data_IF_199697803366
#
_entry.id   IF_199697803366
#
_cell.length_a   1.000
_cell.length_b   1.000
_cell.length_c   1.000
_cell.angle_alpha   90.00
_cell.angle_beta   90.00
_cell.angle_gamma   90.00
#
_symmetry.space_group_name_H-M   'P 1'
#
loop_
_entity.id
_entity.type
_entity.pdbx_description
1 polymer ?
#
# COMPACT_ATOMS: atom_id res chain seq x y z
N UNK A 1 -18.67 -1.54 -29.22
CA UNK A 1 -19.14 -1.07 -27.70
C UNK A 1 -17.78 -1.82 -27.19
N UNK A 2 -16.43 -1.75 -26.70
CA UNK A 2 -15.42 -2.35 -26.27
C UNK A 2 -15.64 -3.45 -25.04
N UNK A 3 -15.48 -4.91 -24.90
CA UNK A 3 -15.10 -5.30 -23.45
C UNK A 3 -14.73 -4.38 -22.35
N UNK A 4 -14.87 -5.06 -21.14
CA UNK A 4 -13.87 -4.54 -20.40
C UNK A 4 -12.74 -4.91 -20.01
N UNK A 5 -12.25 -6.02 -20.34
CA UNK A 5 -10.70 -6.31 -20.81
C UNK A 5 -10.36 -5.75 -22.01
N UNK A 6 -10.47 -4.99 -23.46
CA UNK A 6 -10.32 -4.31 -24.42
C UNK A 6 -10.29 -3.10 -23.66
N UNK A 7 -10.74 -2.04 -22.84
CA UNK A 7 -10.60 -1.38 -22.33
C UNK A 7 -9.21 -1.23 -21.40
N UNK A 8 -9.35 -2.54 -20.56
CA UNK A 8 -8.00 -2.11 -19.44
C UNK A 8 -6.89 -2.41 -20.91
N UNK A 9 -6.82 -3.29 -21.77
CA UNK A 9 -5.50 -3.22 -22.69
C UNK A 9 -5.30 -1.57 -23.26
N UNK A 10 -6.35 -1.32 -23.68
CA UNK A 10 -6.38 -0.04 -24.27
C UNK A 10 -5.24 1.06 -23.35
N UNK A 11 -5.91 1.12 -21.67
CA UNK A 11 -5.45 1.80 -21.21
C UNK A 11 -3.65 1.32 -20.73
N UNK A 12 -3.53 -0.07 -20.80
CA UNK A 12 -1.72 -0.39 -20.37
C UNK A 12 -1.25 0.34 -21.98
N UNK A 13 -1.77 0.15 -22.88
CA UNK A 13 -0.76 0.63 -24.17
C UNK A 13 -1.22 2.20 -24.17
N UNK A 14 -2.20 3.24 -23.91
CA UNK A 14 -1.75 4.19 -23.42
C UNK A 14 -0.76 4.91 -21.90
N UNK A 15 -1.00 3.68 -20.77
CA UNK A 15 -0.03 3.94 -20.21
C UNK A 15 1.70 4.09 -20.34
N UNK A 16 1.67 2.83 -21.20
CA UNK A 16 3.40 2.90 -21.72
C UNK A 16 3.75 4.33 -22.73
N UNK A 17 2.73 4.66 -23.27
CA UNK A 17 3.48 5.86 -24.13
C UNK A 17 3.54 7.06 -22.85
N UNK A 18 2.78 7.22 -21.84
CA UNK A 18 3.16 7.88 -21.02
C UNK A 18 4.37 7.82 -20.03
N UNK A 19 4.84 9.08 -19.91
CA UNK A 19 6.13 9.33 -18.98
C UNK A 19 5.64 8.90 -17.76
N UNK A 20 6.51 8.48 -16.69
CA UNK A 20 6.36 8.42 -15.34
C UNK A 20 6.35 10.14 -14.64
N UNK A 21 5.39 9.80 -13.74
CA UNK A 21 4.79 11.17 -12.87
C UNK A 21 3.76 12.27 -13.48
N UNK A 22 3.23 11.57 -15.52
CA UNK A 22 2.52 12.38 -15.82
C UNK A 22 0.62 11.98 -15.25
N UNK A 23 0.47 13.48 -14.95
CA UNK A 23 -1.02 12.92 -14.08
C UNK A 23 -2.16 12.52 -14.64
N UNK A 24 -1.87 12.20 -16.26
CA UNK A 24 -3.06 11.17 -17.22
C UNK A 24 -2.44 9.68 -16.48
N UNK A 25 -1.40 9.45 -15.80
CA UNK A 25 -1.02 7.96 -15.85
C UNK A 25 -1.36 7.40 -14.32
N UNK A 26 -1.96 8.54 -13.29
CA UNK A 26 -2.30 8.32 -12.11
C UNK A 26 -3.94 7.71 -12.51
N UNK A 27 -4.48 8.93 -13.12
CA UNK A 27 -6.25 8.31 -14.00
C UNK A 27 -6.23 6.58 -14.31
N UNK A 28 -4.74 6.71 -15.09
CA UNK A 28 -4.95 5.21 -15.97
C UNK A 28 -4.73 4.14 -14.72
N UNK A 29 -4.22 4.15 -14.00
CA UNK A 29 -3.46 3.35 -12.73
C UNK A 29 -5.11 3.22 -12.24
N UNK A 30 -5.95 3.66 -11.74
CA UNK A 30 -6.68 3.97 -11.71
C UNK A 30 -7.82 2.29 -11.92
N UNK A 31 -7.33 2.31 -13.12
CA UNK A 31 -8.24 1.39 -13.64
C UNK A 31 -7.17 0.03 -13.45
N UNK A 32 -6.25 -0.34 -12.79
CA UNK A 32 -5.48 -1.36 -12.93
C UNK A 32 -5.79 -2.10 -11.50
N UNK A 33 -6.64 -1.54 -10.22
CA UNK A 33 -7.16 -1.67 -9.10
C UNK A 33 -8.53 -1.54 -9.36
N UNK A 34 -8.94 -2.73 -9.50
CA UNK A 34 -11.00 -2.55 -9.22
C UNK A 34 -11.46 -3.64 -7.72
N UNK A 35 -11.50 -2.56 -6.60
CA UNK A 35 -12.22 -3.49 -5.43
C UNK A 35 -13.03 -4.41 -5.60
N UNK A 36 -13.09 -5.39 -4.83
CA UNK A 36 -13.90 -6.73 -4.85
C UNK A 36 -15.01 -6.52 -4.14
N UNK A 37 -16.38 -6.68 -4.57
CA UNK A 37 -17.19 -5.80 -4.16
C UNK A 37 -17.89 -6.82 -2.20
N UNK A 38 -17.37 -7.73 -2.38
CA UNK A 38 -17.35 -7.93 -0.84
C UNK A 38 -16.22 -7.18 0.30
N UNK A 39 -15.43 -6.53 -0.53
CA UNK A 39 -14.98 -5.65 0.96
C UNK A 39 -15.61 -4.49 1.91
N UNK A 40 -16.25 -4.48 1.06
CA UNK A 40 -17.25 -3.26 2.25
C UNK A 40 -17.57 -4.26 3.47
N UNK A 41 -18.39 -5.49 2.85
CA UNK A 41 -19.00 -6.16 3.97
C UNK A 41 -17.95 -6.35 5.40
N UNK A 42 -16.49 -6.37 4.88
CA UNK A 42 -15.46 -7.42 5.40
C UNK A 42 -14.76 -5.59 5.86
N UNK A 43 -14.64 -4.55 5.86
CA UNK A 43 -14.45 -3.76 6.32
C UNK A 43 -15.56 -2.94 7.64
N UNK A 44 -16.62 -3.40 6.86
CA UNK A 44 -17.68 -2.65 8.14
C UNK A 44 -17.70 -4.50 9.31
N UNK A 45 -17.56 -5.60 9.29
CA UNK A 45 -17.09 -6.39 10.03
C UNK A 45 -16.11 -6.20 11.10
N UNK A 46 -14.74 -5.26 10.29
CA UNK A 46 -13.43 -4.77 10.95
C UNK A 46 -13.73 -4.15 11.56
N UNK A 47 -14.54 -2.89 11.43
CA UNK A 47 -14.93 -1.43 12.17
C UNK A 47 -15.22 -2.26 13.21
N UNK A 48 -16.51 -2.95 13.85
CA UNK A 48 -16.71 -3.71 14.64
C UNK A 48 -16.01 -4.08 15.86
N UNK A 49 -14.76 -4.51 15.60
CA UNK A 49 -13.78 -4.72 16.38
C UNK A 49 -13.18 -3.92 16.82
N UNK A 50 -13.00 -2.79 15.97
CA UNK A 50 -12.11 -1.38 15.83
C UNK A 50 -12.82 -0.84 16.69
N UNK A 51 -13.79 -0.51 17.39
CA UNK A 51 -14.67 0.05 18.00
C UNK A 51 -14.59 -0.11 19.62
N UNK A 52 -14.41 -2.06 20.13
CA UNK A 52 -14.44 -2.25 21.05
C UNK A 52 -13.29 -1.72 22.10
N UNK A 53 -13.97 -1.16 22.91
CA UNK A 53 -12.99 -0.15 23.96
C UNK A 53 -11.51 -1.34 24.63
N UNK A 54 -12.09 -2.66 24.88
CA UNK A 54 -11.23 -3.18 25.50
C UNK A 54 -11.05 -4.80 24.71
N UNK A 55 -10.75 -4.91 23.37
CA UNK A 55 -11.42 -6.41 22.67
C UNK A 55 -10.64 -7.51 23.70
N UNK A 56 -11.53 -8.49 23.90
CA UNK A 56 -10.83 -10.17 24.41
C UNK A 56 -9.64 -10.43 23.56
N UNK A 57 -8.55 -11.48 23.79
CA UNK A 57 -7.41 -11.77 22.88
C UNK A 57 -8.65 -12.73 21.83
N UNK A 58 -9.29 -13.36 22.03
CA UNK A 58 -10.43 -14.12 20.88
C UNK A 58 -11.05 -12.85 19.73
N UNK A 59 -11.18 -11.92 20.28
CA UNK A 59 -11.73 -10.47 19.75
C UNK A 59 -10.49 -9.93 18.81
N UNK A 60 -9.23 -9.93 19.28
CA UNK A 60 -7.91 -9.29 18.65
C UNK A 60 -7.65 -10.65 17.35
N UNK A 61 -7.76 -11.87 18.06
CA UNK A 61 -7.67 -12.60 16.84
C UNK A 61 -8.25 -12.88 15.75
N UNK A 62 -9.54 -12.73 16.07
CA UNK A 62 -10.62 -12.47 14.73
C UNK A 62 -10.60 -11.58 14.19
N UNK A 63 -10.42 -10.09 14.34
CA UNK A 63 -9.74 -8.81 13.61
C UNK A 63 -8.79 -9.44 12.74
N UNK A 64 -7.89 -10.14 13.30
CA UNK A 64 -6.25 -10.48 12.79
C UNK A 64 -6.69 -10.85 11.52
N UNK A 65 -7.44 -12.67 11.93
CA UNK A 65 -7.97 -12.84 10.27
C UNK A 65 -8.71 -12.28 9.49
N UNK A 66 -9.75 -11.46 9.99
CA UNK A 66 -10.63 -10.67 8.87
C UNK A 66 -9.68 -9.70 8.21
N UNK A 67 -8.85 -8.75 8.57
CA UNK A 67 -7.62 -8.26 8.48
C UNK A 67 -6.89 -9.00 7.00
N UNK A 68 -6.22 -10.42 7.40
CA UNK A 68 -5.75 -11.04 6.35
C UNK A 68 -6.52 -11.29 5.71
N UNK A 69 -8.31 -11.66 5.60
CA UNK A 69 -8.82 -11.54 4.18
C UNK A 69 -9.36 -10.56 3.52
N UNK A 70 -9.22 -9.57 4.02
CA UNK A 70 -9.62 -7.95 3.85
C UNK A 70 -7.95 -7.34 2.36
N UNK A 71 -7.07 -8.18 3.12
CA UNK A 71 -5.69 -8.12 2.12
C UNK A 71 -5.94 -8.94 0.64
N UNK A 72 -6.60 -10.56 1.14
CA UNK A 72 -6.65 -11.17 -0.17
C UNK A 72 -7.57 -10.65 -1.11
N UNK A 73 -8.52 -9.66 -0.61
CA UNK A 73 -9.40 -9.24 -1.68
C UNK A 73 -8.91 -8.25 -1.99
N UNK A 74 -7.93 -7.58 -1.49
CA UNK A 74 -7.36 -6.07 -2.12
C UNK A 74 -6.60 -6.51 -3.18
N UNK A 75 -5.41 -7.78 -2.93
CA UNK A 75 -4.66 -8.11 -3.82
C UNK A 75 -5.34 -8.64 -5.37
N UNK A 76 -6.79 -9.26 -4.76
CA UNK A 76 -7.30 -10.11 -5.82
C UNK A 76 -8.04 -8.74 -6.88
N UNK A 77 -8.41 -7.75 -6.14
CA UNK A 77 -8.58 -6.78 -7.08
C UNK A 77 -7.64 -5.84 -8.37
N UNK A 78 -6.24 -6.32 -7.77
CA UNK A 78 -5.57 -5.88 -8.89
C UNK A 78 -5.14 -6.71 -10.08
N UNK A 79 -4.74 -6.10 -11.27
CA UNK A 79 -4.52 -6.47 -12.38
C UNK A 79 -3.17 -7.03 -12.51
N UNK A 80 -3.22 -8.06 -13.51
CA UNK A 80 -1.92 -8.77 -13.41
C UNK A 80 -1.55 -9.98 -11.97
N UNK A 81 -2.17 -10.00 -11.13
CA UNK A 81 -1.48 -10.67 -10.23
C UNK A 81 -2.26 -12.37 -10.14
N UNK A 82 -1.12 -12.84 -10.64
CA UNK A 82 -0.94 -14.28 -11.25
C UNK A 82 -0.80 -15.32 -10.04
N UNK A 83 -0.57 -15.18 -8.99
CA UNK A 83 0.00 -15.58 -7.72
C UNK A 83 -0.36 -15.12 -6.59
N UNK A 84 -1.16 -15.68 -5.65
CA UNK A 84 -1.47 -15.21 -4.34
C UNK A 84 -0.87 -16.59 -3.22
N UNK A 85 0.02 -16.35 -2.58
CA UNK A 85 0.33 -17.25 -1.51
C UNK A 85 0.48 -16.74 -0.25
N UNK A 86 -0.63 -17.31 0.53
CA UNK A 86 -0.80 -17.46 2.40
C UNK A 86 0.02 -18.51 2.82
N UNK A 87 0.91 -18.04 3.57
CA UNK A 87 1.60 -19.31 4.40
C UNK A 87 0.70 -19.36 5.82
N UNK A 88 0.24 -20.42 5.74
CA UNK A 88 -0.34 -20.67 7.34
C UNK A 88 1.13 -21.55 8.64
N UNK A 89 2.01 -21.60 8.28
CA UNK A 89 2.42 -23.13 9.26
C UNK A 89 3.72 -21.61 10.41
N UNK A 90 3.93 -22.27 11.25
CA UNK A 90 4.92 -21.96 12.46
C UNK A 90 6.57 -21.04 12.30
N UNK A 91 6.67 -21.29 10.26
CA UNK A 91 7.78 -20.95 9.95
C UNK A 91 7.93 -20.18 9.34
N UNK A 92 6.67 -19.94 7.86
CA UNK A 92 7.26 -18.36 7.43
C UNK A 92 6.26 -17.34 7.82
N UNK A 93 7.47 -16.18 7.79
CA UNK A 93 6.81 -15.45 8.65
C UNK A 93 6.25 -13.92 7.96
N UNK A 94 5.35 -13.81 6.95
CA UNK A 94 5.08 -13.17 6.51
C UNK A 94 3.45 -13.60 5.73
N UNK A 95 2.38 -12.40 6.14
CA UNK A 95 1.09 -12.95 5.50
C UNK A 95 0.95 -13.86 4.31
N UNK A 96 0.93 -12.58 3.11
CA UNK A 96 1.01 -13.09 1.83
C UNK A 96 2.38 -12.52 1.10
N UNK A 97 2.20 -13.24 -0.14
CA UNK A 97 3.30 -12.95 -0.84
C UNK A 97 2.40 -12.82 -2.46
N UNK A 98 2.47 -11.72 -2.90
CA UNK A 98 1.72 -11.30 -4.69
C UNK A 98 2.87 -11.57 -5.41
N UNK A 99 2.91 -12.04 -6.36
CA UNK A 99 3.12 -12.24 -8.03
C UNK A 99 2.37 -12.49 -9.20
N UNK A 100 3.05 -11.57 -10.27
CA UNK A 100 2.84 -11.45 -11.51
C UNK A 100 4.22 -11.88 -12.35
N UNK A 101 4.12 -12.15 -14.02
CA UNK A 101 4.50 -11.68 -14.90
C UNK A 101 4.28 -10.94 -16.21
N UNK A 102 2.89 -10.51 -16.25
CA UNK A 102 2.53 -10.44 -17.46
C UNK A 102 2.15 -8.27 -17.39
N UNK A 103 2.02 -7.94 -18.80
CA UNK A 103 2.38 -6.60 -18.92
C UNK A 103 1.34 -6.06 -17.96
N UNK A 104 0.17 -6.03 -17.39
CA UNK A 104 -0.76 -5.62 -16.35
C UNK A 104 0.08 -5.34 -15.10
N UNK A 105 0.92 -6.60 -14.84
CA UNK A 105 1.86 -6.86 -13.64
C UNK A 105 3.28 -6.28 -13.90
N UNK A 106 3.46 -5.80 -15.06
CA UNK A 106 5.02 -5.10 -15.08
C UNK A 106 4.33 -3.59 -15.57
N UNK A 107 3.27 -3.09 -15.77
CA UNK A 107 2.84 -1.75 -15.70
C UNK A 107 2.30 -1.16 -14.19
N UNK A 108 1.93 -2.02 -13.13
CA UNK A 108 1.79 -2.23 -11.74
C UNK A 108 2.95 -1.37 -11.27
N UNK A 109 4.09 -2.94 -11.53
CA UNK A 109 5.30 -2.38 -10.97
C UNK A 109 5.64 -1.24 -11.05
N UNK A 110 5.87 -0.79 -12.48
CA UNK A 110 6.17 0.97 -12.98
C UNK A 110 5.77 1.51 -12.44
N UNK A 111 4.42 1.80 -12.16
CA UNK A 111 3.59 2.61 -11.65
C UNK A 111 3.98 2.60 -9.76
N UNK A 112 4.40 1.89 -9.26
CA UNK A 112 4.86 1.53 -8.03
C UNK A 112 6.31 1.75 -7.93
N UNK A 113 6.93 2.32 -8.66
CA UNK A 113 8.60 2.34 -8.99
C UNK A 113 9.48 1.02 -8.33
N UNK A 114 9.03 -0.11 -8.91
CA UNK A 114 9.27 -1.50 -8.40
C UNK A 114 10.16 -1.62 -9.38
N UNK A 115 11.75 -2.45 -9.37
CA UNK A 115 12.24 -2.76 -9.93
C UNK A 115 12.24 -3.88 -10.88
N UNK A 116 12.66 -4.65 -12.00
CA UNK A 116 11.28 -5.37 -12.81
C UNK A 116 12.40 -6.89 -12.50
N UNK A 117 13.53 -6.69 -11.48
CA UNK A 117 13.79 -8.19 -11.16
C UNK A 117 13.50 -8.11 -9.81
N UNK A 118 12.51 -7.28 -9.31
CA UNK A 118 12.03 -7.22 -7.96
C UNK A 118 10.76 -6.88 -7.76
N UNK A 119 9.61 -7.24 -8.29
CA UNK A 119 8.29 -7.43 -8.92
C UNK A 119 7.55 -7.82 -7.52
N UNK A 120 7.77 -8.50 -6.72
CA UNK A 120 6.73 -9.45 -5.56
C UNK A 120 6.56 -8.57 -4.69
N UNK A 121 5.26 -8.30 -4.30
CA UNK A 121 4.52 -7.87 -2.89
C UNK A 121 4.50 -8.49 -1.84
N UNK A 122 5.12 -8.44 -0.56
CA UNK A 122 5.31 -9.12 0.33
C UNK A 122 4.27 -8.41 1.46
N UNK A 123 3.34 -8.82 2.17
CA UNK A 123 2.21 -8.10 2.84
C UNK A 123 2.51 -9.20 4.35
N UNK A 124 2.47 -8.33 5.56
CA UNK A 124 2.14 -8.27 6.73
C UNK A 124 0.58 -7.71 7.16
N UNK A 125 -0.21 -8.12 7.65
CA UNK A 125 -1.26 -8.18 8.14
C UNK A 125 -0.99 -7.87 9.99
N UNK A 126 -1.68 -6.83 10.45
CA UNK A 126 -1.31 -6.57 12.07
C UNK A 126 -2.35 -6.10 12.63
N UNK A 127 -3.39 -6.98 13.00
CA UNK A 127 -4.38 -5.70 14.22
C UNK A 127 -3.55 -6.07 15.64
N UNK A 128 -3.35 -5.09 15.94
CA UNK A 128 -2.79 -4.70 17.24
C UNK A 128 -2.84 -3.54 17.78
N UNK A 129 -3.42 -3.42 19.13
CA UNK A 129 -3.69 -2.28 19.66
C UNK A 129 -2.86 -1.10 19.89
N UNK A 130 -1.47 -1.17 19.53
CA UNK A 130 -0.84 -0.22 19.36
C UNK A 130 0.01 -0.44 17.92
N UNK A 131 0.92 1.30 17.51
CA UNK A 131 1.60 1.00 16.55
C UNK A 131 2.81 -0.37 16.41
N UNK A 132 3.22 -0.65 15.46
CA UNK A 132 4.05 -1.67 15.09
C UNK A 132 5.13 -0.95 15.76
N UNK A 133 5.84 -2.04 16.15
CA UNK A 133 7.13 -1.80 16.98
C UNK A 133 8.41 -2.54 15.87
N UNK A 134 9.59 -1.67 16.18
CA UNK A 134 10.83 -1.89 15.31
C UNK A 134 10.73 -2.90 14.78
N UNK A 135 10.92 -4.31 15.81
CA UNK A 135 11.23 -5.30 15.79
C UNK A 135 10.29 -6.13 14.87
N UNK A 136 9.28 -5.69 14.88
CA UNK A 136 8.09 -6.46 13.44
C UNK A 136 8.64 -5.81 12.25
N UNK A 137 9.04 -4.50 12.33
CA UNK A 137 9.49 -3.95 10.88
C UNK A 137 10.52 -4.58 9.92
N UNK A 138 12.05 -4.94 11.58
CA UNK A 138 12.89 -5.16 11.17
C UNK A 138 13.04 -6.90 10.88
N UNK A 139 11.94 -7.67 10.78
CA UNK A 139 11.52 -8.62 10.72
C UNK A 139 11.05 -9.02 8.82
N UNK A 140 10.14 -7.81 8.62
CA UNK A 140 10.05 -7.69 7.34
C UNK A 140 10.93 -7.19 6.30
N UNK A 141 11.99 -6.64 6.67
CA UNK A 141 13.05 -6.08 6.29
C UNK A 141 14.00 -7.12 5.92
N UNK A 142 14.36 -7.60 7.05
CA UNK A 142 15.07 -8.80 6.86
C UNK A 142 14.95 -9.88 6.22
N UNK A 143 13.42 -10.80 6.20
CA UNK A 143 12.81 -11.47 5.19
C UNK A 143 12.72 -10.92 3.92
N UNK A 144 12.92 -9.63 3.61
CA UNK A 144 12.74 -9.46 1.98
C UNK A 144 14.22 -9.45 1.39
N UNK A 145 15.38 -9.18 2.81
CA UNK A 145 17.00 -8.52 1.97
C UNK A 145 17.15 -10.32 1.91
N UNK A 146 16.92 -11.37 2.47
CA UNK A 146 17.40 -12.78 2.99
C UNK A 146 16.97 -13.61 2.27
N UNK A 147 15.47 -13.82 2.32
CA UNK A 147 14.44 -14.74 2.00
C UNK A 147 13.30 -14.86 0.24
N UNK A 148 13.49 -13.12 0.45
CA UNK A 148 12.21 -12.81 -0.81
C UNK A 148 13.23 -11.65 -1.37
N UNK A 149 13.96 -12.38 -2.32
CA UNK A 149 15.32 -11.26 -3.11
C UNK A 149 14.26 -10.71 -4.50
N UNK A 150 13.34 -11.89 -5.15
CA UNK A 150 12.66 -10.61 -6.00
C UNK A 150 11.31 -9.89 -5.35
N UNK A 151 11.04 -9.91 -4.10
CA UNK A 151 10.41 -8.77 -3.36
C UNK A 151 10.94 -7.40 -3.43
N UNK A 152 10.12 -6.76 -4.24
CA UNK A 152 10.30 -4.71 -4.54
C UNK A 152 9.90 -4.08 -3.78
N UNK A 153 8.74 -4.85 -2.93
CA UNK A 153 7.64 -3.68 -1.94
C UNK A 153 6.77 -4.62 -1.27
N UNK A 154 6.76 -4.24 0.29
CA UNK A 154 6.64 -4.67 1.45
C UNK A 154 5.42 -3.98 1.99
N UNK A 155 4.48 -4.22 2.66
CA UNK A 155 3.48 -3.73 3.15
C UNK A 155 2.74 -4.04 4.09
N UNK A 156 2.94 -3.11 5.05
CA UNK A 156 1.99 -3.50 6.28
C UNK A 156 0.56 -2.99 6.53
N UNK A 157 -0.14 -4.03 7.01
CA UNK A 157 -1.68 -3.41 7.25
C UNK A 157 -1.87 -3.32 8.33
N UNK A 158 -2.23 -2.43 9.23
CA UNK A 158 -2.48 -2.31 10.42
C UNK A 158 -3.42 -0.95 10.82
N UNK A 159 -3.89 -1.88 11.62
CA UNK A 159 -4.77 -0.45 12.29
C UNK A 159 -4.65 1.07 13.23
N UNK A 160 -3.21 0.51 13.25
CA UNK A 160 -2.51 1.92 14.59
C UNK A 160 -1.10 2.47 13.54
N UNK A 161 -1.21 2.07 12.73
CA UNK A 161 0.02 2.02 11.76
C UNK A 161 1.75 1.74 12.45
N UNK A 162 2.75 2.41 12.15
CA UNK A 162 4.02 2.27 13.14
C UNK A 162 4.77 2.49 13.58
N UNK A 163 5.63 2.77 14.75
CA UNK A 163 6.11 3.70 15.32
C UNK A 163 7.40 4.52 14.43
N UNK A 164 7.43 5.93 15.27
CA UNK A 164 8.10 6.85 14.42
C UNK A 164 7.47 7.51 13.13
N UNK A 165 6.10 7.09 13.09
CA UNK A 165 5.38 7.48 11.28
C UNK A 165 4.56 8.83 11.46
N UNK A 166 4.59 9.69 11.47
CA UNK A 166 3.82 11.00 11.66
C UNK A 166 1.87 10.53 11.56
N UNK A 167 1.45 11.28 12.99
CA UNK A 167 0.40 10.76 12.97
C UNK A 167 -0.61 12.04 12.60
N UNK A 168 -1.73 11.62 11.95
CA UNK A 168 -2.80 12.77 11.81
C UNK A 168 -3.02 13.73 12.77
N UNK A 169 -2.88 15.10 12.40
CA UNK A 169 -3.25 15.87 13.46
C UNK A 169 -2.16 16.64 14.18
N UNK A 170 -0.72 15.61 13.87
CA UNK A 170 0.17 16.56 14.37
C UNK A 170 1.05 17.06 13.90
N UNK A 171 1.57 18.21 13.88
CA UNK A 171 2.47 19.17 13.72
C UNK A 171 3.59 18.03 12.62
N UNK A 172 4.54 18.93 11.70
CA UNK A 172 5.89 18.12 11.15
C UNK A 172 6.63 17.70 11.82
N UNK A 173 6.79 16.09 11.44
CA UNK A 173 8.08 15.90 12.18
C UNK A 173 9.45 16.27 12.21
N UNK A 174 10.13 16.96 12.86
CA UNK A 174 11.56 17.20 12.46
C UNK A 174 12.84 16.12 12.21
N UNK A 175 12.50 15.29 13.43
CA UNK A 175 13.28 13.99 13.67
C UNK A 175 12.52 12.72 13.40
N UNK A 176 13.50 11.90 12.69
CA UNK A 176 12.89 10.30 12.30
C UNK A 176 13.26 9.47 13.45
N UNK A 177 12.61 8.58 13.88
CA UNK A 177 13.17 7.21 14.32
C UNK A 177 12.23 6.06 14.70
N UNK A 178 13.03 4.93 15.32
CA UNK A 178 12.20 3.38 15.25
C UNK A 178 11.74 3.16 13.40
N UNK A 179 10.60 2.67 13.91
CA UNK A 179 10.38 2.17 12.16
C UNK A 179 10.83 2.49 11.40
N UNK A 180 10.35 4.44 11.41
CA UNK A 180 10.38 5.03 10.13
C UNK A 180 12.17 5.06 9.84
N UNK A 181 12.71 5.28 10.74
CA UNK A 181 13.83 5.78 10.26
C UNK A 181 15.03 4.51 9.57
N UNK A 182 14.22 3.16 10.29
CA UNK A 182 14.57 2.03 9.63
C UNK A 182 14.10 1.48 8.16
N UNK A 183 13.20 2.37 7.78
CA UNK A 183 11.97 2.26 6.99
C UNK A 183 13.36 3.16 5.83
N UNK A 184 14.18 4.40 6.26
CA UNK A 184 14.63 4.68 5.15
C UNK A 184 16.34 4.07 5.10
N UNK A 185 16.71 3.89 6.49
CA UNK A 185 18.28 3.45 6.01
C UNK A 185 18.05 1.50 5.22
N UNK A 186 17.00 0.96 5.34
CA UNK A 186 16.71 -0.50 4.80
C UNK A 186 16.61 0.07 3.24
N UNK A 187 15.62 1.03 2.86
CA UNK A 187 15.14 1.33 1.06
C UNK A 187 16.89 1.84 0.39
N UNK A 188 17.43 2.88 1.47
CA UNK A 188 18.41 3.16 1.28
C UNK A 188 19.75 2.02 1.23
N UNK A 189 19.85 1.26 2.06
CA UNK A 189 20.42 -0.04 1.32
C UNK A 189 20.58 -1.34 0.01
N UNK A 190 19.06 -1.28 0.58
CA UNK A 190 18.53 -2.11 -0.23
C UNK A 190 18.32 -2.09 -1.95
N UNK A 191 17.62 -0.45 -2.16
CA UNK A 191 16.68 -0.24 -2.91
C UNK A 191 15.07 -0.38 -3.31
N UNK A 192 14.62 -1.37 -1.74
CA UNK A 192 13.45 -1.77 -1.57
C UNK A 192 12.53 -0.84 -1.15
N UNK A 193 11.07 -0.76 -1.12
CA UNK A 193 10.28 -0.10 -0.84
C UNK A 193 9.29 -1.04 0.81
N UNK A 194 9.35 -0.59 1.86
CA UNK A 194 8.43 -0.93 2.44
C UNK A 194 7.38 0.39 2.66
N UNK A 195 5.73 0.00 2.93
CA UNK A 195 5.00 0.95 3.41
C UNK A 195 3.91 0.50 4.69
N UNK A 196 3.21 1.39 5.04
CA UNK A 196 2.35 1.07 6.11
C UNK A 196 1.01 1.51 5.36
N UNK A 197 0.24 0.74 5.55
CA UNK A 197 -0.90 1.58 5.11
C UNK A 197 -1.91 1.41 6.86
N UNK A 198 -2.44 2.60 7.31
CA UNK A 198 -2.94 2.19 8.86
C UNK A 198 -4.43 2.51 8.97
N UNK A 199 -4.97 2.68 9.68
CA UNK A 199 -6.56 2.34 9.47
C UNK A 199 -7.22 3.28 8.72
N UNK A 200 -6.91 4.49 8.36
CA UNK A 200 -7.91 5.28 7.54
C UNK A 200 -7.54 4.74 5.92
N UNK A 201 -6.15 4.42 5.36
CA UNK A 201 -5.91 4.01 4.18
C UNK A 201 -6.48 2.36 3.91
N UNK A 202 -6.95 1.81 4.88
CA UNK A 202 -7.52 0.14 5.03
C UNK A 202 -9.03 0.61 4.47
N UNK A 203 -9.33 1.50 4.86
CA UNK A 203 -10.81 1.77 4.90
C UNK A 203 -11.52 2.49 3.92
N UNK A 204 -10.37 2.87 2.48
CA UNK A 204 -10.40 3.72 1.56
C UNK A 204 -10.57 2.52 0.20
N UNK A 205 -10.19 1.26 0.55
CA UNK A 205 -9.68 0.33 -0.12
C UNK A 205 -10.86 -0.34 -1.17
N UNK A 206 -11.84 0.19 -0.55
CA UNK A 206 -13.76 -0.35 -1.37
C UNK A 206 -13.48 0.42 -2.79
N UNK A 207 -12.65 1.20 -2.90
CA UNK A 207 -13.01 2.38 -3.91
C UNK A 207 -11.88 1.52 -5.52
N UNK A 208 -12.57 1.83 -6.74
CA UNK A 208 -11.66 1.45 -7.81
C UNK A 208 -10.01 2.54 -7.57
N UNK A 209 -9.23 1.97 -7.86
CA UNK A 209 -7.64 2.78 -8.44
C UNK A 209 -7.52 3.43 -6.56
N UNK A 210 -8.07 3.09 -5.55
CA UNK A 210 -6.75 3.41 -4.36
C UNK A 210 -6.31 2.93 -4.28
N UNK A 211 -5.88 1.21 -4.22
CA UNK A 211 -4.99 0.64 -3.38
C UNK A 211 -3.60 1.24 -4.26
N UNK A 212 -3.18 1.78 -5.61
CA UNK A 212 -2.55 2.14 -5.97
C UNK A 212 -2.08 3.60 -5.94
N UNK A 213 -3.37 4.54 -5.32
CA UNK A 213 -2.98 6.03 -5.33
C UNK A 213 -2.37 5.90 -4.13
N UNK A 214 -2.79 4.95 -2.73
CA UNK A 214 -2.61 5.31 -1.60
C UNK A 214 -1.01 4.62 -1.32
N UNK A 215 -0.44 3.85 -1.94
CA UNK A 215 0.91 3.18 -2.02
C UNK A 215 2.02 3.72 -2.70
N UNK A 216 1.52 4.82 -3.81
CA UNK A 216 2.11 5.82 -4.41
C UNK A 216 2.45 6.62 -3.97
N UNK A 217 1.23 7.61 -3.09
CA UNK A 217 1.60 8.52 -2.33
C UNK A 217 2.54 7.86 -1.01
N UNK A 218 2.39 6.70 -0.48
CA UNK A 218 3.53 6.46 0.30
C UNK A 218 4.65 6.10 0.05
N UNK A 219 4.76 5.66 -1.09
CA UNK A 219 6.26 5.48 -1.61
C UNK A 219 6.97 7.09 -1.62
N UNK A 220 6.04 8.51 -2.80
CA UNK A 220 6.32 9.70 -2.53
C UNK A 220 6.94 10.32 -1.25
N UNK A 221 6.15 10.23 -0.16
CA UNK A 221 6.44 10.61 1.09
C UNK A 221 7.77 10.24 2.08
N UNK A 222 7.62 8.69 1.30
CA UNK A 222 9.41 7.82 1.29
C UNK A 222 10.18 8.69 1.21
N UNK A 223 10.36 9.30 -0.58
CA UNK A 223 11.44 10.07 -1.22
C UNK A 223 11.58 11.64 -1.16
N UNK A 224 10.28 12.05 -0.17
CA UNK A 224 10.79 13.67 0.32
C UNK A 224 10.69 13.35 1.69
N UNK A 225 10.26 12.85 2.45
CA UNK A 225 10.55 12.92 3.82
C UNK A 225 10.16 13.94 4.35
N UNK A 226 8.70 14.16 3.96
CA UNK A 226 8.12 15.29 4.66
C UNK A 226 7.66 15.48 5.40
N UNK A 227 7.77 14.01 6.67
CA UNK A 227 7.33 14.35 8.13
C UNK A 227 6.04 14.83 8.55
N UNK A 228 4.98 15.16 7.26
CA UNK A 228 3.62 15.30 7.24
C UNK A 228 2.96 13.54 7.08
N UNK A 229 1.59 13.75 8.04
CA UNK A 229 0.83 12.55 7.66
C UNK A 229 0.42 12.35 6.31
N UNK A 230 0.41 11.72 5.47
CA UNK A 230 0.16 11.08 3.94
C UNK A 230 -1.28 11.62 4.07
N UNK A 231 -1.92 12.79 3.25
CA UNK A 231 -3.30 13.74 3.01
C UNK A 231 -4.28 11.71 2.42
N UNK A 232 -5.56 11.45 2.73
CA UNK A 232 -6.30 10.57 2.93
C UNK A 232 -6.36 10.65 0.53
N UNK A 233 -6.80 9.50 0.25
CA UNK A 233 -6.75 9.28 -1.19
C UNK A 233 -7.61 9.93 -2.20
N UNK A 234 -8.57 9.98 -1.51
CA UNK A 234 -9.90 11.19 -2.12
C UNK A 234 -9.39 12.69 -1.72
N UNK A 235 -8.76 13.00 -0.94
CA UNK A 235 -8.10 14.85 -1.01
C UNK A 235 -6.71 14.70 -1.73
N UNK A 236 -6.03 13.95 -2.29
CA UNK A 236 -4.72 14.20 -2.91
C UNK A 236 -4.63 14.69 -3.96
N UNK A 237 -4.07 15.71 -4.15
CA UNK A 237 -3.43 16.54 -5.42
C UNK A 237 -2.40 16.86 -5.57
N UNK A 238 -2.00 15.78 -6.81
CA UNK A 238 -0.39 15.81 -7.45
C UNK A 238 0.26 17.21 -7.21
N UNK A 239 -0.65 18.05 -7.30
CA UNK A 239 0.39 19.61 -7.71
C UNK A 239 -0.13 20.49 -6.29
N UNK A 240 0.29 20.71 -5.51
CA UNK A 240 0.32 21.12 -4.64
C UNK A 240 0.78 22.55 -4.66
N UNK A 241 0.18 23.64 -5.41
CA UNK A 241 0.93 24.99 -5.66
C UNK A 241 0.12 25.84 -4.58
N UNK A 242 0.89 26.98 -4.18
CA UNK A 242 0.27 28.20 -3.86
C UNK A 242 -0.67 28.56 -4.83
N UNK A 243 -1.85 29.56 -4.16
CA UNK A 243 -2.62 30.08 -5.03
C UNK A 243 -2.57 31.10 -6.02
N UNK A 244 -1.14 32.03 -5.97
CA UNK A 244 -1.01 32.35 -6.77
C UNK A 244 -0.23 31.94 -8.20
N UNK A 245 0.24 30.80 -7.83
CA UNK A 245 0.72 29.84 -8.93
C UNK A 245 -0.33 28.57 -9.37
N UNK A 246 -1.41 28.30 -9.08
CA UNK A 246 -2.33 27.96 -9.08
C UNK A 246 -3.33 28.12 -9.90
N UNK A 247 -3.38 29.58 -10.16
CA UNK A 247 -3.91 30.33 -11.43
C UNK A 247 -3.58 30.74 -12.83
N UNK A 248 -2.25 30.07 -12.68
CA UNK A 248 -0.86 30.16 -14.00
C UNK A 248 -0.92 28.61 -14.36
N UNK A 249 -1.32 27.30 -13.44
CA UNK A 249 -1.73 26.40 -14.04
C UNK A 249 -2.91 25.72 -14.43
N UNK A 250 -3.84 26.02 -13.55
CA UNK A 250 -5.53 25.87 -14.17
C UNK A 250 -6.24 26.60 -15.14
N UNK A 251 -4.63 27.64 -15.82
CA UNK A 251 -5.18 28.43 -17.14
C UNK A 251 -4.63 27.67 -18.37
#
# INVERSE_FOLDING_TARGET
MYSQDQLVQVIIDAMEKLEQGEPGLNTLASYLYQADKRLSDYLDKLDKYIQLTKPTQSQTQEAGKLLEQIVVLVFKGLKGVQSIKSFQSAGPQYDLLVSGDDIAWLNVCKLLYLNTEKRDIVVEAKATNYPLPDKQFARLCSIMDLNLTGSGLGIFFTLNGASGFPKAGSSKQRAVRDCRLRQIIFHAKTNKIIVVLNKSDIFELDKNGTLIQIITRKIRDLFELSGLPTTPATEFCEIDLPTHLKSLYDS
#
